data_IF_116412158950
#
_entry.id   IF_116412158950
#
_cell.length_a   1.000
_cell.length_b   1.000
_cell.length_c   1.000
_cell.angle_alpha   90.00
_cell.angle_beta   90.00
_cell.angle_gamma   90.00
#
_symmetry.space_group_name_H-M   'P 1'
#
loop_
_entity.id
_entity.type
_entity.pdbx_description
1 polymer ?
#
# COMPACT_ATOMS: atom_id res chain seq x y z
N UNK A 1 -9.86 -23.46 -2.26
CA UNK A 1 -8.21 -24.13 -1.30
C UNK A 1 -8.78 -24.23 0.23
N UNK A 2 -7.91 -25.46 0.48
CA UNK A 2 -8.48 -25.97 1.87
C UNK A 2 -7.93 -25.02 2.96
N UNK A 3 -8.49 -25.22 3.76
CA UNK A 3 -6.79 -24.53 5.32
C UNK A 3 -5.83 -24.37 5.09
N UNK A 4 -5.70 -25.68 4.77
CA UNK A 4 -4.33 -26.71 4.82
C UNK A 4 -3.12 -26.08 3.80
N UNK A 5 -3.83 -25.79 2.73
CA UNK A 5 -3.23 -25.60 1.29
C UNK A 5 -3.19 -24.16 1.24
N UNK A 6 -3.97 -22.80 2.05
CA UNK A 6 -3.44 -21.49 2.50
C UNK A 6 -2.85 -21.18 3.62
N UNK A 7 -2.64 -22.38 4.61
CA UNK A 7 -1.56 -22.32 5.08
C UNK A 7 -0.27 -22.66 4.88
N UNK A 8 -0.41 -23.62 4.07
CA UNK A 8 1.18 -24.13 3.48
C UNK A 8 1.60 -23.34 2.11
N UNK A 9 0.62 -22.73 1.51
CA UNK A 9 1.16 -21.19 0.86
C UNK A 9 1.86 -19.91 1.51
N UNK A 10 1.04 -19.73 2.47
CA UNK A 10 1.87 -18.64 3.45
C UNK A 10 3.15 -18.64 4.17
N UNK A 11 3.34 -20.10 4.18
CA UNK A 11 4.71 -20.98 5.00
C UNK A 11 5.84 -20.74 3.43
N UNK A 12 5.13 -20.99 2.41
CA UNK A 12 6.02 -21.03 1.69
C UNK A 12 6.49 -19.58 0.23
N UNK A 13 5.36 -18.78 0.66
CA UNK A 13 5.67 -17.40 -0.31
C UNK A 13 6.50 -16.78 0.66
N UNK A 14 7.09 -16.68 1.63
CA UNK A 14 7.46 -15.74 2.65
C UNK A 14 6.27 -14.65 3.00
N UNK A 15 7.33 -13.47 3.73
CA UNK A 15 5.93 -12.85 4.36
C UNK A 15 6.06 -11.43 2.92
N UNK A 16 4.68 -11.23 2.35
CA UNK A 16 4.12 -10.55 1.15
C UNK A 16 4.76 -9.13 0.88
N UNK A 17 4.86 -8.40 2.67
CA UNK A 17 4.93 -7.30 2.91
C UNK A 17 6.88 -6.78 2.22
N UNK A 18 7.44 -7.83 2.27
CA UNK A 18 9.07 -7.72 2.70
C UNK A 18 9.11 -7.62 1.05
N UNK A 19 8.49 -9.14 -0.10
CA UNK A 19 8.42 -8.52 -1.09
C UNK A 19 7.85 -7.60 -2.19
N UNK A 20 6.98 -7.03 -1.63
CA UNK A 20 6.37 -5.79 -2.03
C UNK A 20 7.73 -4.68 -2.02
N UNK A 21 8.07 -4.36 -0.84
CA UNK A 21 8.92 -3.34 -0.05
C UNK A 21 10.47 -3.58 -1.10
N UNK A 22 10.60 -5.20 -1.64
CA UNK A 22 11.38 -4.94 -2.41
C UNK A 22 11.64 -4.80 -3.93
N UNK A 23 10.54 -4.63 -4.35
CA UNK A 23 9.84 -4.50 -6.05
C UNK A 23 9.71 -2.79 -5.91
N UNK A 24 9.00 -2.82 -4.97
CA UNK A 24 8.67 -0.79 -5.28
C UNK A 24 9.84 -0.03 -4.69
N UNK A 25 11.41 -0.85 -4.06
CA UNK A 25 12.47 -0.40 -3.71
C UNK A 25 13.46 -0.46 -5.38
N UNK A 26 13.23 -1.63 -6.11
CA UNK A 26 13.96 -1.80 -6.92
C UNK A 26 13.26 -1.41 -8.30
N UNK A 27 12.18 -0.75 -8.32
CA UNK A 27 11.31 -0.08 -10.00
C UNK A 27 10.63 1.48 -9.36
N UNK A 28 10.30 1.23 -7.98
CA UNK A 28 9.75 2.70 -7.50
C UNK A 28 10.15 3.18 -6.73
N UNK A 29 11.77 3.76 -6.79
CA UNK A 29 12.53 4.01 -4.95
C UNK A 29 12.22 5.00 -4.92
N UNK A 30 12.02 6.24 -5.45
CA UNK A 30 10.98 7.65 -4.94
C UNK A 30 9.67 7.84 -4.67
N UNK A 31 9.03 6.32 -4.72
CA UNK A 31 7.48 6.82 -4.21
C UNK A 31 7.10 7.20 -3.21
N UNK A 32 7.48 6.87 -1.97
CA UNK A 32 7.28 7.93 -0.82
C UNK A 32 7.47 9.11 -1.20
N UNK A 33 8.64 9.25 -1.06
CA UNK A 33 9.42 10.99 -1.61
C UNK A 33 8.29 11.87 -2.47
N UNK A 34 7.90 10.95 -3.88
CA UNK A 34 7.17 11.92 -5.02
C UNK A 34 5.33 11.84 -3.91
N UNK A 35 5.01 11.22 -3.47
CA UNK A 35 3.66 10.70 -2.65
C UNK A 35 3.82 12.37 -1.32
N UNK A 36 4.85 12.58 -0.47
CA UNK A 36 5.22 13.53 -0.04
C UNK A 36 4.98 14.91 -0.54
N UNK A 37 5.54 15.19 -1.34
CA UNK A 37 5.85 16.02 -2.14
C UNK A 37 4.64 16.77 -2.91
N UNK A 38 3.59 15.79 -3.03
CA UNK A 38 2.28 16.29 -3.69
C UNK A 38 1.70 17.57 -3.25
N UNK A 39 1.73 18.81 -3.85
CA UNK A 39 0.98 19.97 -2.97
C UNK A 39 -0.80 19.64 -3.00
N UNK A 40 -0.50 19.71 -1.86
CA UNK A 40 -1.93 19.37 -1.07
C UNK A 40 -3.10 20.81 -1.32
N UNK A 41 -3.75 20.97 -1.92
CA UNK A 41 -4.45 22.05 -2.15
C UNK A 41 -5.53 22.27 -0.40
N UNK A 42 -5.42 21.40 0.41
CA UNK A 42 -6.19 21.59 1.81
C UNK A 42 -5.79 22.39 2.40
N UNK A 43 -6.21 23.48 3.17
CA UNK A 43 -6.23 24.32 4.03
C UNK A 43 -5.31 23.53 5.64
N UNK A 44 -4.46 24.05 6.04
CA UNK A 44 -3.46 23.16 6.50
C UNK A 44 -4.25 23.21 8.25
N UNK A 45 -4.72 23.74 8.18
CA UNK A 45 -5.99 23.64 9.46
C UNK A 45 -6.77 22.52 9.73
N UNK A 46 -6.90 21.89 8.56
CA UNK A 46 -8.04 20.59 8.49
C UNK A 46 -6.94 19.12 8.20
N UNK A 47 -5.50 19.13 8.26
CA UNK A 47 -4.48 18.08 8.02
C UNK A 47 -4.08 17.13 9.00
N UNK A 48 -5.11 16.43 9.59
CA UNK A 48 -4.96 15.31 10.41
C UNK A 48 -3.94 14.06 9.39
N UNK A 49 -4.32 13.85 8.52
CA UNK A 49 -3.37 12.69 7.46
C UNK A 49 -2.84 13.73 6.68
N UNK A 50 -1.79 13.75 6.30
CA UNK A 50 -0.73 13.92 4.94
C UNK A 50 -1.11 13.00 4.04
N UNK A 51 -0.85 14.30 2.41
CA UNK A 51 -0.94 13.75 1.37
C UNK A 51 -0.56 11.82 1.08
N UNK A 52 0.79 11.86 1.52
CA UNK A 52 2.10 10.48 1.81
C UNK A 52 0.34 9.27 2.25
N UNK A 53 0.15 9.75 3.06
CA UNK A 53 -0.56 8.88 3.72
C UNK A 53 -1.88 8.44 2.83
N UNK A 54 -2.44 9.71 2.69
CA UNK A 54 -4.39 9.68 2.04
C UNK A 54 -3.48 8.67 0.35
N UNK A 55 -2.32 8.90 -0.43
CA UNK A 55 -2.10 8.54 -1.38
C UNK A 55 -1.55 6.64 -1.46
N UNK A 56 -1.38 6.25 0.30
CA UNK A 56 -0.75 5.04 0.18
C UNK A 56 -2.14 4.65 0.19
N UNK A 57 -2.87 4.86 0.62
CA UNK A 57 -4.50 4.10 1.10
C UNK A 57 -5.07 3.34 -0.74
N UNK A 58 -5.48 3.78 -1.43
CA UNK A 58 -5.98 3.89 -2.41
C UNK A 58 -4.83 2.68 -3.09
N UNK A 59 -3.50 3.09 -3.04
CA UNK A 59 -2.36 2.04 -3.72
C UNK A 59 -2.79 0.74 -3.41
N UNK A 60 -2.51 0.41 -2.00
CA UNK A 60 -2.48 -0.80 -0.87
C UNK A 60 -4.14 -1.47 -1.42
N UNK A 61 -5.29 -0.78 -1.67
CA UNK A 61 -6.40 -1.23 -2.19
C UNK A 61 -6.09 -2.02 -3.46
N UNK A 62 -5.39 -1.27 -4.39
CA UNK A 62 -5.57 -1.52 -5.71
C UNK A 62 -4.31 -3.17 -5.50
N UNK A 63 -3.03 -2.73 -4.74
CA UNK A 63 -2.38 -4.08 -4.90
C UNK A 63 -3.01 -5.25 -4.18
N UNK A 64 -3.72 -4.91 -3.36
CA UNK A 64 -4.69 -5.89 -2.55
C UNK A 64 -5.68 -6.53 -3.29
N UNK A 65 -6.42 -6.09 -4.48
CA UNK A 65 -6.93 -6.54 -5.36
C UNK A 65 -8.68 -5.81 -4.78
N UNK A 66 -8.56 -4.98 -3.77
CA UNK A 66 -9.67 -4.54 -3.25
C UNK A 66 -10.57 -3.72 -4.10
N UNK A 67 -11.73 -3.99 -3.95
CA UNK A 67 -12.74 -3.28 -5.48
C UNK A 67 -12.99 -2.19 -5.01
N UNK A 68 -13.90 -1.80 -3.81
CA UNK A 68 -14.14 -0.33 -3.14
C UNK A 68 -13.06 -0.09 -1.90
N UNK A 69 -12.91 1.56 -1.55
CA UNK A 69 -13.20 2.06 -0.55
C UNK A 69 -13.75 1.43 0.85
N UNK A 70 -14.82 0.58 0.50
CA UNK A 70 -16.14 0.42 1.45
C UNK A 70 -15.52 -1.04 2.07
N UNK A 71 -15.02 -1.87 1.43
CA UNK A 71 -14.57 -3.04 1.40
C UNK A 71 -12.88 -2.91 2.14
N UNK A 72 -12.33 -1.97 2.43
CA UNK A 72 -10.97 -1.37 3.06
C UNK A 72 -11.51 -2.01 4.61
#
# INVERSE_FOLDING_TARGET
MTRAERRQLKKSEGNPLVEFLKVQKHFYKDLWSDFAGVHDPRHSSYIDYSSDVMLTMPLMKNICDIRSMQEM
#
